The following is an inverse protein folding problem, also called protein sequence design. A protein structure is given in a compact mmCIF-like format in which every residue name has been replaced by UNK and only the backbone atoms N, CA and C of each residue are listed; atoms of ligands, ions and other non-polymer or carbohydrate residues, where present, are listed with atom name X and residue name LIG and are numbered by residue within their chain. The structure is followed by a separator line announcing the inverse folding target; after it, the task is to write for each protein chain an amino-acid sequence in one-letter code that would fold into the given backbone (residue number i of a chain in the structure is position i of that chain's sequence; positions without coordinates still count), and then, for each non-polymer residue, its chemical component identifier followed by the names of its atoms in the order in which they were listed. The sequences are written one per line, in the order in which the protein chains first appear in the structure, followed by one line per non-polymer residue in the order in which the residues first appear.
data_IF_363019628344
#
_entry.id   IF_363019628344
#
_cell.length_a   1.000
_cell.length_b   1.000
_cell.length_c   1.000
_cell.angle_alpha   90.00
_cell.angle_beta   90.00
_cell.angle_gamma   90.00
#
_symmetry.space_group_name_H-M   'P 1'
#
loop_
_entity.id
_entity.type
_entity.pdbx_description
1 polymer ?
#
# COMPACT_ATOMS: atom_id res chain seq x y z
N UNK A 1 -1.16 7.66 -6.26
CA UNK A 1 -0.82 7.50 -4.98
C UNK A 1 0.77 7.24 -4.69
N UNK A 2 1.46 7.06 -6.11
CA UNK A 2 3.07 6.95 -6.01
C UNK A 2 4.30 7.85 -5.24
N UNK A 3 4.40 6.78 -4.15
CA UNK A 3 5.66 8.36 -3.02
C UNK A 3 4.83 8.84 -2.51
N UNK A 4 3.77 8.65 -1.95
CA UNK A 4 2.83 9.33 -0.49
C UNK A 4 2.63 8.74 0.92
N UNK A 5 3.37 7.43 0.66
CA UNK A 5 3.31 6.96 1.60
C UNK A 5 4.53 6.25 2.43
N UNK A 6 4.65 7.14 4.06
CA UNK A 6 5.76 6.88 4.61
C UNK A 6 6.38 5.78 4.98
N UNK A 7 7.67 5.66 4.78
CA UNK A 7 8.48 4.66 4.89
C UNK A 7 8.26 3.78 6.61
N UNK A 8 7.41 4.79 7.16
CA UNK A 8 7.90 4.28 8.62
C UNK A 8 6.26 3.84 8.95
N UNK A 9 4.91 4.05 7.87
CA UNK A 9 3.77 3.85 7.91
C UNK A 9 3.73 2.59 7.14
N UNK A 10 4.58 2.46 6.11
CA UNK A 10 4.17 1.17 5.01
C UNK A 10 3.98 -0.37 6.18
N UNK A 11 5.03 -0.66 6.98
CA UNK A 11 4.89 -2.15 7.47
C UNK A 11 3.00 -1.77 8.13
N UNK A 12 2.53 -1.10 8.85
CA UNK A 12 1.57 -1.11 9.38
C UNK A 12 -0.07 -1.00 8.67
N UNK A 13 0.47 -0.45 6.75
CA UNK A 13 -0.37 -0.60 6.15
C UNK A 13 -0.51 -2.07 5.82
N UNK A 14 0.74 -2.71 5.83
CA UNK A 14 0.97 -3.85 4.77
C UNK A 14 0.12 -5.34 6.11
N UNK A 15 0.36 -5.01 7.45
CA UNK A 15 -0.20 -5.64 8.65
C UNK A 15 -1.70 -5.71 8.25
N UNK A 16 -2.27 -4.53 8.55
CA UNK A 16 -3.41 -4.23 8.38
C UNK A 16 -4.33 -4.84 6.87
N UNK A 17 -3.90 -4.50 6.20
CA UNK A 17 -4.17 -5.14 4.62
C UNK A 17 -4.13 -6.55 4.14
N UNK A 18 -3.25 -7.21 5.47
CA UNK A 18 -3.32 -9.06 4.93
C UNK A 18 -2.39 -9.13 3.91
N UNK A 19 -1.71 -8.37 3.26
CA UNK A 19 -1.09 -8.52 2.02
C UNK A 19 0.35 -9.60 2.65
N UNK A 20 0.43 -10.41 1.88
CA UNK A 20 1.35 -11.33 2.75
C UNK A 20 2.57 -12.23 1.80
N UNK A 21 2.50 -11.89 0.70
CA UNK A 21 3.20 -11.90 -0.82
C UNK A 21 4.36 -11.37 -0.45
N UNK A 22 5.67 -11.57 -0.01
CA UNK A 22 7.00 -10.67 -0.34
C UNK A 22 6.65 -9.76 -1.54
N UNK A 23 6.66 -10.56 -2.67
CA UNK A 23 7.16 -9.98 -3.73
C UNK A 23 5.96 -8.68 -4.23
N UNK A 24 5.24 -8.96 -3.67
CA UNK A 24 3.86 -8.09 -3.49
C UNK A 24 4.48 -6.97 -2.86
N UNK A 25 4.75 -7.05 -1.50
CA UNK A 25 4.91 -6.17 -0.57
C UNK A 25 5.79 -5.18 -1.11
N UNK A 26 6.95 -5.76 -1.59
CA UNK A 26 8.37 -4.87 -2.15
C UNK A 26 7.62 -4.25 -2.74
N UNK A 27 7.11 -4.47 -4.27
CA UNK A 27 6.56 -4.07 -5.68
C UNK A 27 5.48 -2.84 -5.04
N UNK A 28 4.62 -3.15 -3.44
CA UNK A 28 3.95 -2.26 -3.29
C UNK A 28 4.66 -1.04 -2.25
N UNK A 29 6.04 -1.00 -1.55
CA UNK A 29 6.93 -0.82 -1.20
C UNK A 29 7.14 0.61 -2.29
N UNK A 30 7.72 -0.17 -3.56
CA UNK A 30 8.58 0.63 -4.28
C UNK A 30 7.19 1.66 -4.46
N UNK A 31 5.95 1.27 -5.23
CA UNK A 31 5.31 1.99 -6.01
C UNK A 31 4.77 3.18 -4.55
N UNK A 32 4.44 2.83 -3.61
CA UNK A 32 3.67 3.76 -2.51
C UNK A 32 4.70 4.64 -1.70
N UNK A 33 5.95 4.11 -1.98
CA UNK A 33 7.05 4.52 -0.69
C UNK A 33 7.68 5.73 -1.74
N UNK A 34 8.36 5.00 -2.89
CA UNK A 34 9.63 5.32 -3.44
C UNK A 34 9.17 5.96 -4.48
N UNK A 35 7.84 5.92 -5.37
CA UNK A 35 6.91 6.53 -6.38
C UNK A 35 7.74 6.25 -7.84
N UNK A 36 7.66 4.75 -7.86
CA UNK A 36 7.91 4.13 -8.90
C UNK A 36 6.79 3.80 -9.52
N UNK A 37 6.65 3.25 -10.65
CA UNK A 37 5.34 3.18 -11.46
C UNK A 37 5.05 1.82 -11.30
N UNK A 38 3.46 1.33 -11.56
CA UNK A 38 3.06 -0.17 -11.72
C UNK A 38 3.80 -0.85 -12.63
N UNK A 39 4.23 -0.10 -13.57
CA UNK A 39 4.81 -0.99 -15.06
C UNK A 39 6.13 -2.07 -14.40
N UNK A 40 6.92 -0.45 -13.41
CA UNK A 40 8.22 -0.57 -13.32
C UNK A 40 8.35 -1.82 -12.07
N UNK A 41 7.29 -1.39 -11.26
CA UNK A 41 7.19 -2.60 -10.18
C UNK A 41 6.58 -3.75 -10.34
N UNK A 42 6.29 -3.98 -11.14
CA UNK A 42 5.56 -5.30 -12.00
C UNK A 42 6.51 -6.07 -12.29
N UNK A 43 7.39 -5.59 -13.40
CA UNK A 43 8.28 -6.00 -14.28
C UNK A 43 9.63 -6.46 -13.05
N UNK A 44 10.23 -6.12 -12.35
CA UNK A 44 11.41 -5.85 -11.14
C UNK A 44 10.82 -6.91 -10.46
N UNK A 45 9.36 -7.32 -9.61
CA UNK A 45 9.16 -8.48 -8.91
C UNK A 45 8.36 -9.62 -9.86
N UNK A 46 8.51 -9.28 -11.10
CA UNK A 46 7.47 -10.40 -11.43
C UNK A 46 6.33 -10.66 -10.87
N UNK A 47 5.37 -9.62 -10.30
CA UNK A 47 4.00 -9.96 -10.20
C UNK A 47 3.22 -9.29 -11.22
N UNK A 48 2.29 -10.09 -11.58
CA UNK A 48 1.26 -9.57 -12.78
C UNK A 48 0.28 -8.17 -12.45
N UNK A 49 0.46 -7.62 -13.32
CA UNK A 49 -0.79 -6.23 -13.23
C UNK A 49 -1.97 -6.32 -12.49
N UNK A 50 -2.69 -7.50 -12.68
CA UNK A 50 -3.92 -7.68 -12.41
C UNK A 50 -3.88 -8.45 -10.82
N UNK A 51 -2.59 -9.04 -10.38
CA UNK A 51 -2.62 -9.18 -9.00
C UNK A 51 -2.10 -8.13 -7.66
N UNK A 52 -1.40 -7.34 -8.50
CA UNK A 52 -0.57 -5.90 -7.88
C UNK A 52 -1.63 -4.81 -7.51
N UNK A 53 -3.16 -4.97 -8.81
CA UNK A 53 -4.02 -3.79 -8.96
C UNK A 53 -4.67 -4.04 -7.63
N UNK A 54 -5.15 -5.73 -7.20
CA UNK A 54 -6.11 -6.39 -6.72
C UNK A 54 -5.77 -5.73 -5.48
N UNK A 55 -4.41 -5.98 -4.75
CA UNK A 55 -3.26 -5.71 -3.34
C UNK A 55 -3.45 -4.24 -3.51
N UNK A 56 -3.13 -3.49 -4.12
CA UNK A 56 -3.22 -2.20 -3.84
C UNK A 56 -4.41 -1.64 -3.59
N UNK A 57 -5.68 -2.08 -4.49
CA UNK A 57 -7.24 -1.75 -3.90
C UNK A 57 -6.85 -1.56 -2.51
N UNK A 58 -6.76 -3.07 -1.78
CA UNK A 58 -6.97 -3.55 -0.20
C UNK A 58 -6.22 -2.56 0.59
N UNK A 59 -5.12 -2.13 0.04
CA UNK A 59 -4.32 -1.30 1.21
C UNK A 59 -4.93 -0.18 1.29
N UNK A 60 -5.06 0.62 -0.35
CA UNK A 60 -6.01 1.91 -0.42
C UNK A 60 -7.29 1.97 0.94
N UNK A 61 -8.20 0.95 0.44
CA UNK A 61 -8.90 0.96 1.56
C UNK A 61 -8.76 1.13 2.58
N UNK A 62 -8.20 0.31 3.20
CA UNK A 62 -7.76 0.15 4.51
C UNK A 62 -7.15 1.74 5.10
N UNK A 63 -6.78 2.24 4.33
CA UNK A 63 -5.96 4.09 3.96
C UNK A 63 -6.88 4.77 4.19
N UNK A 64 -8.11 4.48 2.88
CA UNK A 64 -9.18 5.46 3.62
C UNK A 64 -9.76 5.49 4.74
N UNK A 65 -10.23 3.62 5.61
CA UNK A 65 -10.98 3.48 6.40
C UNK A 65 -10.27 4.55 7.31
N UNK A 66 -8.64 4.53 7.91
CA UNK A 66 -7.95 4.97 8.80
C UNK A 66 -8.03 6.39 8.82
N UNK A 67 -8.24 6.76 7.94
CA UNK A 67 -8.37 8.68 7.44
C UNK A 67 -9.85 8.92 7.87
N UNK A 68 -10.93 8.07 7.59
CA UNK A 68 -12.06 8.52 7.98
C UNK A 68 -12.08 8.41 9.65
N UNK A 69 -11.65 7.05 10.04
CA UNK A 69 -11.70 7.25 11.84
C UNK A 69 -11.10 8.11 12.65
N UNK A 70 -10.16 8.68 11.97
CA UNK A 70 -9.02 10.37 12.47
C UNK A 70 -9.98 10.87 12.42
N UNK A 71 -10.77 11.52 11.23
CA UNK A 71 -11.18 13.06 10.76
C UNK A 71 -12.70 12.93 11.68
N UNK A 72 -13.47 11.54 12.22
CA UNK A 72 -14.47 11.47 12.60
C UNK A 72 -14.37 11.44 14.24
N UNK A 73 -13.82 11.00 14.57
CA UNK A 73 -13.47 10.62 15.84
C UNK A 73 -11.76 11.29 16.38
N UNK A 74 -12.14 12.24 16.84
CA UNK A 74 -10.67 13.30 17.20
C UNK A 74 -10.29 12.93 18.58
N UNK A 75 -10.78 12.34 19.69
CA UNK A 75 -10.75 12.11 21.05
C UNK A 75 -9.73 10.94 21.00
N UNK A 76 -9.62 10.08 19.57
CA UNK A 76 -8.24 8.50 19.46
C UNK A 76 -7.51 9.41 19.78
N UNK A 77 -7.13 10.70 19.16
CA UNK A 77 -5.55 10.73 18.87
C UNK A 77 -4.74 10.67 19.90
#
# INVERSE_FOLDING_TARGET
MPGKVSEFVFPLLMELSSVRSERVIYALRDFLVWGYTRKEVCERYGVTYSYFSKALKRVCRVGNIIVCLLEHYPFIH
#
